data_IF_922184902915
#
_entry.id   IF_922184902915
#
_cell.length_a   1.000
_cell.length_b   1.000
_cell.length_c   1.000
_cell.angle_alpha   90.00
_cell.angle_beta   90.00
_cell.angle_gamma   90.00
#
_symmetry.space_group_name_H-M   'P 1'
#
loop_
_entity.id
_entity.type
_entity.pdbx_description
1 polymer ?
#
# COMPACT_ATOMS: atom_id res chain seq x y z
N UNK A 1 -19.49 46.02 -11.51
CA UNK A 1 -18.25 45.85 -11.88
C UNK A 1 -17.97 44.38 -11.08
N UNK A 2 -17.43 43.83 -12.92
CA UNK A 2 -17.25 41.87 -13.21
C UNK A 2 -16.13 42.24 -11.78
N UNK A 3 -16.28 40.73 -10.81
CA UNK A 3 -14.90 40.42 -10.45
C UNK A 3 -14.30 39.19 -11.02
N UNK A 4 -13.12 39.12 -12.04
CA UNK A 4 -12.48 38.35 -12.74
C UNK A 4 -11.75 37.40 -11.44
N UNK A 5 -12.18 35.99 -11.65
CA UNK A 5 -12.18 34.62 -11.28
C UNK A 5 -10.66 34.70 -11.74
N UNK A 6 -9.80 34.04 -11.03
CA UNK A 6 -8.04 34.02 -11.58
C UNK A 6 -8.40 32.52 -11.78
N UNK A 7 -8.02 32.38 -13.29
CA UNK A 7 -7.76 31.08 -13.84
C UNK A 7 -6.90 30.46 -13.62
N UNK A 8 -6.88 29.21 -13.40
CA UNK A 8 -6.42 27.86 -13.05
C UNK A 8 -5.94 27.58 -14.52
N UNK A 9 -4.53 27.90 -15.35
CA UNK A 9 -4.80 27.30 -16.34
C UNK A 9 -3.50 26.10 -15.75
N UNK A 10 -3.07 24.99 -16.65
CA UNK A 10 -2.05 23.99 -16.21
C UNK A 10 -1.64 22.69 -15.40
N UNK A 11 -1.94 22.07 -15.58
CA UNK A 11 -1.62 20.46 -15.36
C UNK A 11 -2.67 19.30 -15.47
N UNK A 12 -3.60 19.39 -16.25
CA UNK A 12 -4.43 18.29 -16.53
C UNK A 12 -3.87 17.36 -17.06
N UNK A 13 -3.23 16.32 -16.43
CA UNK A 13 -3.02 15.08 -16.96
C UNK A 13 -4.67 14.59 -17.53
N UNK A 14 -4.93 14.53 -18.66
CA UNK A 14 -5.52 13.68 -19.64
C UNK A 14 -5.09 12.27 -19.72
N UNK A 15 -5.53 11.52 -18.11
CA UNK A 15 -5.64 10.28 -18.46
C UNK A 15 -6.57 10.18 -18.85
N UNK A 16 -6.67 9.46 -20.38
CA UNK A 16 -8.02 8.79 -21.10
C UNK A 16 -8.53 7.84 -19.84
N UNK A 17 -10.28 7.61 -20.19
CA UNK A 17 -10.44 6.41 -19.26
C UNK A 17 -9.66 5.44 -19.25
N UNK A 18 -9.17 5.05 -18.74
CA UNK A 18 -8.83 3.21 -18.71
C UNK A 18 -9.89 2.37 -19.41
N UNK A 19 -9.72 1.74 -20.19
CA UNK A 19 -10.71 0.34 -20.64
C UNK A 19 -10.98 -0.55 -19.77
N UNK A 20 -12.28 -0.88 -19.48
CA UNK A 20 -13.05 -1.48 -18.77
C UNK A 20 -12.41 -2.54 -18.47
N UNK A 21 -12.05 -3.12 -17.00
CA UNK A 21 -11.48 -4.09 -16.51
C UNK A 21 -11.88 -5.70 -16.95
N UNK A 22 -12.13 -6.40 -18.20
CA UNK A 22 -13.18 -7.67 -18.66
C UNK A 22 -12.42 -8.57 -18.04
N UNK A 23 -11.45 -8.79 -17.24
CA UNK A 23 -11.08 -9.89 -16.89
C UNK A 23 -11.46 -10.03 -15.24
N UNK A 24 -11.14 -10.92 -15.06
CA UNK A 24 -10.53 -11.30 -13.47
C UNK A 24 -9.36 -11.16 -13.31
N UNK A 25 -9.21 -10.76 -12.56
CA UNK A 25 -7.69 -10.89 -11.96
C UNK A 25 -7.50 -11.28 -10.21
N UNK A 26 -6.78 -12.27 -9.88
CA UNK A 26 -6.48 -12.76 -8.77
C UNK A 26 -5.08 -12.14 -8.24
N UNK A 27 -4.69 -11.58 -7.34
CA UNK A 27 -4.10 -11.59 -6.59
C UNK A 27 -3.33 -11.85 -5.62
N UNK A 28 -2.49 -12.63 -5.28
CA UNK A 28 -2.34 -13.45 -4.32
C UNK A 28 -0.69 -13.02 -3.87
N UNK A 29 -0.79 -12.39 -2.47
CA UNK A 29 0.03 -11.41 -1.94
C UNK A 29 0.31 -12.52 -1.12
N UNK A 30 1.93 -13.04 -1.46
CA UNK A 30 2.15 -14.01 -0.76
C UNK A 30 2.99 -13.49 0.07
N UNK A 31 2.76 -14.02 1.67
CA UNK A 31 3.27 -13.99 3.06
C UNK A 31 5.07 -13.52 2.80
N UNK A 32 5.05 -12.77 4.10
CA UNK A 32 6.50 -12.60 4.17
C UNK A 32 7.79 -13.89 4.20
N UNK A 33 8.53 -13.91 3.57
CA UNK A 33 9.42 -14.69 3.17
C UNK A 33 10.69 -14.50 4.32
N UNK A 34 10.96 -15.21 5.05
CA UNK A 34 11.61 -14.95 6.36
C UNK A 34 12.85 -15.72 6.11
N UNK A 35 14.50 -15.11 5.59
CA UNK A 35 15.52 -16.38 5.88
C UNK A 35 16.09 -16.26 7.45
N UNK A 36 16.45 -17.81 7.86
CA UNK A 36 16.56 -18.27 8.77
C UNK A 36 17.10 -19.24 8.69
N UNK A 37 18.31 -20.10 8.94
CA UNK A 37 18.87 -20.91 9.23
C UNK A 37 18.80 -21.37 10.51
N UNK A 38 17.37 -22.63 10.37
CA UNK A 38 17.30 -23.98 11.73
C UNK A 38 18.39 -24.94 11.44
N UNK A 39 19.30 -24.41 12.37
CA UNK A 39 20.18 -25.81 13.02
C UNK A 39 19.50 -26.33 13.91
N UNK A 40 19.39 -27.89 13.88
CA UNK A 40 18.88 -29.02 14.68
C UNK A 40 19.17 -28.50 16.13
N UNK A 41 18.27 -28.12 16.86
CA UNK A 41 18.34 -27.63 18.22
C UNK A 41 17.88 -26.38 19.03
N UNK A 42 16.68 -26.27 18.25
CA UNK A 42 15.45 -25.27 18.83
C UNK A 42 15.84 -23.95 19.20
N UNK A 43 16.67 -23.18 18.77
CA UNK A 43 16.94 -22.16 19.21
C UNK A 43 17.50 -21.11 18.02
N UNK A 44 16.42 -20.00 17.48
CA UNK A 44 16.60 -18.84 16.92
C UNK A 44 18.19 -17.76 17.38
N UNK A 45 18.99 -18.76 16.49
CA UNK A 45 20.53 -17.55 16.45
C UNK A 45 20.02 -16.61 15.43
N UNK A 46 20.07 -15.29 15.38
CA UNK A 46 20.43 -14.23 14.39
C UNK A 46 21.57 -14.18 14.56
N UNK A 47 22.11 -15.68 13.36
CA UNK A 47 23.48 -15.27 12.70
C UNK A 47 23.99 -14.19 11.62
N UNK A 48 24.61 -13.00 12.20
CA UNK A 48 25.57 -12.28 11.49
C UNK A 48 26.14 -12.80 10.46
N UNK A 49 26.48 -12.58 9.35
CA UNK A 49 27.00 -12.63 8.52
C UNK A 49 26.02 -13.38 7.02
N UNK A 50 26.70 -12.61 5.89
CA UNK A 50 26.20 -12.63 4.38
C UNK A 50 25.00 -12.06 3.66
N UNK A 51 25.30 -10.75 4.13
CA UNK A 51 24.03 -9.74 3.63
C UNK A 51 24.57 -9.54 1.83
N UNK A 52 25.82 -10.50 1.60
CA UNK A 52 26.46 -9.84 0.27
C UNK A 52 25.91 -11.11 -1.13
N UNK A 53 25.02 -11.62 -0.74
CA UNK A 53 24.14 -13.03 -1.40
C UNK A 53 22.72 -12.55 -1.34
N UNK A 54 22.35 -11.53 -0.91
CA UNK A 54 21.12 -10.90 -1.81
C UNK A 54 21.39 -10.05 -3.10
N UNK A 55 20.83 -11.22 -4.10
CA UNK A 55 20.60 -10.05 -5.11
C UNK A 55 19.69 -8.96 -4.58
N UNK A 56 20.09 -7.58 -4.71
CA UNK A 56 19.60 -6.45 -4.76
C UNK A 56 18.67 -6.35 -5.81
N UNK A 57 17.88 -6.91 -5.66
CA UNK A 57 16.58 -6.72 -6.36
C UNK A 57 15.68 -5.48 -6.71
N UNK A 58 16.46 -4.65 -7.46
CA UNK A 58 15.64 -3.61 -7.88
C UNK A 58 14.29 -3.58 -8.01
N UNK A 59 13.34 -2.66 -7.64
CA UNK A 59 12.05 -2.60 -8.24
C UNK A 59 11.91 -2.94 -9.69
N UNK A 60 11.66 -3.55 -10.39
CA UNK A 60 11.30 -4.23 -12.12
C UNK A 60 10.12 -3.15 -12.51
N UNK A 61 10.31 -2.02 -12.16
CA UNK A 61 8.78 -1.50 -13.07
C UNK A 61 9.15 -1.43 -14.21
N UNK A 62 8.45 -1.95 -15.10
CA UNK A 62 8.28 -2.21 -16.61
C UNK A 62 8.44 -1.58 -17.70
N UNK A 63 9.68 -0.44 -17.60
CA UNK A 63 9.86 0.66 -18.58
C UNK A 63 11.47 0.58 -18.31
N UNK A 64 12.34 -0.62 -18.04
CA UNK A 64 13.64 -0.73 -18.95
C UNK A 64 13.28 -1.75 -19.99
N UNK A 65 13.21 -1.13 -20.98
CA UNK A 65 13.64 -1.61 -22.66
C UNK A 65 15.12 -1.81 -22.81
N UNK A 66 15.19 -3.31 -22.33
CA UNK A 66 16.84 -4.22 -23.34
C UNK A 66 17.42 -3.26 -23.19
N UNK A 67 18.49 -2.73 -21.51
CA UNK A 67 20.13 -2.95 -22.14
C UNK A 67 20.79 -2.85 -20.68
N UNK A 68 21.48 -3.88 -20.78
CA UNK A 68 22.02 -4.62 -19.53
C UNK A 68 21.81 -5.72 -19.01
N UNK A 69 23.13 -6.26 -18.65
CA UNK A 69 23.09 -7.98 -17.79
C UNK A 69 22.81 -8.26 -16.99
N UNK A 70 21.09 -7.79 -16.40
CA UNK A 70 20.51 -7.53 -15.57
C UNK A 70 19.89 -9.34 -14.80
N UNK A 71 20.81 -10.06 -13.63
CA UNK A 71 20.03 -11.06 -13.13
C UNK A 71 18.61 -11.30 -13.06
N UNK A 72 18.29 -11.90 -13.77
CA UNK A 72 16.77 -11.71 -13.33
C UNK A 72 16.41 -13.00 -12.46
N UNK A 73 16.02 -13.16 -11.27
CA UNK A 73 15.55 -13.95 -10.28
C UNK A 73 14.86 -15.31 -11.05
N UNK A 74 15.53 -16.44 -10.97
CA UNK A 74 15.59 -17.95 -11.29
C UNK A 74 14.02 -17.98 -11.24
N UNK A 75 13.62 -17.52 -10.09
CA UNK A 75 12.12 -18.29 -9.38
C UNK A 75 11.18 -17.08 -10.66
N UNK A 76 11.66 -16.39 -11.42
CA UNK A 76 10.88 -15.66 -12.11
C UNK A 76 10.48 -15.79 -13.63
N UNK A 77 11.34 -16.75 -13.84
CA UNK A 77 11.56 -17.59 -15.66
C UNK A 77 10.46 -18.97 -14.88
N UNK A 78 10.58 -19.67 -13.92
CA UNK A 78 9.88 -20.50 -13.65
C UNK A 78 8.59 -20.80 -13.51
N UNK A 79 8.06 -19.08 -13.51
CA UNK A 79 6.42 -19.18 -13.24
C UNK A 79 5.20 -18.66 -14.12
N UNK A 80 4.23 -19.36 -14.14
CA UNK A 80 3.48 -18.41 -15.43
C UNK A 80 2.62 -17.38 -14.65
N UNK A 81 2.45 -16.86 -13.30
CA UNK A 81 1.98 -15.73 -13.14
C UNK A 81 2.90 -15.09 -12.87
N UNK A 82 2.38 -13.48 -13.22
CA UNK A 82 3.37 -12.31 -12.76
C UNK A 82 4.02 -12.38 -11.63
N UNK A 83 4.97 -11.60 -11.21
CA UNK A 83 5.56 -11.55 -9.90
C UNK A 83 6.28 -10.06 -9.40
N UNK A 84 5.65 -9.54 -8.03
CA UNK A 84 6.29 -8.64 -7.54
C UNK A 84 7.30 -8.81 -6.29
N UNK A 85 8.25 -8.62 -6.32
CA UNK A 85 8.93 -8.50 -4.93
C UNK A 85 9.59 -7.12 -4.24
N UNK A 86 9.32 -7.25 -3.04
CA UNK A 86 10.20 -5.89 -2.21
C UNK A 86 10.33 -6.64 -1.12
N UNK A 87 11.74 -6.26 -0.38
CA UNK A 87 12.41 -7.17 0.37
C UNK A 87 11.79 -8.54 0.63
N UNK A 88 11.29 -8.96 1.89
CA UNK A 88 10.64 -10.19 1.84
C UNK A 88 9.24 -10.40 1.65
N UNK A 89 8.37 -9.41 1.24
CA UNK A 89 7.25 -9.50 0.47
C UNK A 89 7.26 -9.94 -0.83
N UNK A 90 6.45 -10.80 -1.46
CA UNK A 90 6.31 -11.43 -2.79
C UNK A 90 4.95 -11.24 -3.20
N UNK A 91 4.03 -11.45 -4.51
CA UNK A 91 3.28 -11.39 -5.09
C UNK A 91 2.77 -11.56 -5.89
N UNK A 92 2.01 -12.95 -6.08
CA UNK A 92 1.92 -13.61 -7.64
C UNK A 92 0.45 -13.13 -7.89
N UNK A 93 0.14 -12.71 -8.79
CA UNK A 93 -0.83 -12.12 -9.66
C UNK A 93 -0.97 -12.83 -11.15
N UNK A 94 -2.36 -13.14 -10.99
CA UNK A 94 -2.81 -14.10 -12.07
C UNK A 94 -4.43 -13.54 -12.72
N UNK A 95 -4.49 -13.23 -14.45
CA UNK A 95 -5.65 -13.16 -14.47
C UNK A 95 -5.91 -14.63 -14.46
N UNK A 96 -7.65 -14.65 -14.00
CA UNK A 96 -8.30 -15.90 -14.00
C UNK A 96 -9.31 -16.59 -14.70
N UNK A 97 -9.21 -16.71 -15.54
CA UNK A 97 -10.35 -16.58 -16.54
C UNK A 97 -11.88 -18.09 -16.79
N UNK A 98 -10.33 -19.03 -16.47
CA UNK A 98 -10.90 -20.94 -16.51
C UNK A 98 -10.72 -21.06 -15.23
N UNK A 99 -10.85 -22.39 -14.83
CA UNK A 99 -10.27 -23.34 -13.47
C UNK A 99 -8.70 -23.61 -14.15
N UNK A 100 -8.63 -24.09 -15.51
CA UNK A 100 -7.19 -24.31 -15.67
C UNK A 100 -6.26 -23.29 -15.09
N UNK A 101 -6.45 -21.63 -15.18
CA UNK A 101 -5.64 -20.95 -14.98
C UNK A 101 -5.61 -20.88 -13.21
N UNK A 102 -6.53 -21.36 -12.23
CA UNK A 102 -6.52 -21.32 -10.97
C UNK A 102 -5.19 -22.68 -10.84
N UNK A 103 -5.06 -23.72 -11.53
CA UNK A 103 -4.00 -24.85 -11.79
C UNK A 103 -3.05 -24.17 -11.93
N UNK A 104 -3.02 -23.79 -12.80
CA UNK A 104 -1.53 -22.99 -13.10
C UNK A 104 -0.99 -22.01 -12.01
N UNK A 105 -2.07 -21.48 -11.54
CA UNK A 105 -1.37 -20.46 -10.41
C UNK A 105 -1.16 -21.61 -8.74
N UNK A 106 -1.73 -22.36 -8.67
CA UNK A 106 -1.55 -23.68 -7.31
C UNK A 106 -0.04 -24.14 -7.90
N UNK A 107 0.12 -24.63 -9.16
CA UNK A 107 1.52 -25.02 -9.84
C UNK A 107 2.57 -24.02 -9.29
N UNK A 108 2.46 -22.59 -10.18
CA UNK A 108 3.06 -21.64 -9.36
C UNK A 108 3.60 -21.49 -7.73
N UNK A 109 2.83 -22.12 -7.18
CA UNK A 109 2.88 -21.88 -6.16
C UNK A 109 3.32 -22.70 -5.25
N UNK A 110 3.58 -24.34 -5.85
CA UNK A 110 4.05 -25.01 -5.36
C UNK A 110 5.48 -25.18 -5.50
N UNK A 111 6.31 -24.80 -6.93
CA UNK A 111 7.00 -24.08 -7.39
C UNK A 111 7.66 -22.99 -6.15
N UNK A 112 6.60 -21.83 -5.90
CA UNK A 112 7.91 -20.83 -4.63
C UNK A 112 7.86 -21.46 -3.73
N UNK A 113 7.17 -22.72 -3.53
CA UNK A 113 7.45 -23.36 -1.84
C UNK A 113 8.43 -24.13 -2.20
N UNK A 114 8.86 -25.02 -3.18
CA UNK A 114 9.71 -25.79 -3.30
C UNK A 114 11.25 -24.54 -3.86
N UNK A 115 11.11 -23.86 -4.52
CA UNK A 115 12.51 -22.63 -4.53
C UNK A 115 12.86 -22.10 -2.79
N UNK A 116 11.49 -21.80 -2.43
CA UNK A 116 12.10 -21.49 -0.77
C UNK A 116 12.94 -22.04 -0.01
N UNK A 117 12.39 -23.82 0.14
CA UNK A 117 13.29 -25.24 0.68
C UNK A 117 14.34 -25.41 -0.06
N UNK A 118 14.64 -25.20 -1.48
CA UNK A 118 15.89 -25.52 -2.00
C UNK A 118 17.09 -24.03 -1.33
N UNK A 119 16.38 -22.96 -1.56
CA UNK A 119 17.44 -21.74 -1.22
C UNK A 119 17.67 -21.60 0.42
N UNK A 120 17.36 -22.24 1.26
CA UNK A 120 16.68 -22.37 2.85
C UNK A 120 15.98 -21.22 3.45
N UNK A 121 14.60 -20.98 2.65
CA UNK A 121 14.13 -19.78 2.71
C UNK A 121 13.12 -20.25 3.95
N UNK A 122 12.21 -19.40 4.77
CA UNK A 122 11.08 -20.06 5.20
C UNK A 122 10.06 -19.34 5.11
N UNK A 123 8.91 -19.81 3.85
CA UNK A 123 7.76 -18.64 3.74
C UNK A 123 7.08 -19.43 4.79
N UNK A 124 6.86 -17.68 5.39
CA UNK A 124 5.19 -17.62 6.65
C UNK A 124 3.72 -17.94 5.76
N UNK A 125 3.47 -19.34 5.71
CA UNK A 125 2.40 -19.95 5.01
C UNK A 125 1.09 -19.10 6.07
N UNK A 126 1.22 -18.93 7.24
CA UNK A 126 -0.20 -18.14 8.06
C UNK A 126 0.12 -16.69 7.63
N UNK A 127 0.95 -16.01 6.57
CA UNK A 127 0.76 -14.63 6.24
C UNK A 127 0.36 -14.94 5.03
N UNK A 128 0.21 -15.87 4.24
CA UNK A 128 0.04 -15.34 2.52
C UNK A 128 -1.94 -15.30 2.54
N UNK A 129 -2.23 -14.37 1.74
CA UNK A 129 -3.48 -14.42 1.99
C UNK A 129 -4.17 -14.49 0.60
N UNK A 130 -5.04 -14.84 -0.30
CA UNK A 130 -5.75 -14.45 -1.50
C UNK A 130 -6.74 -13.33 -1.47
N UNK A 131 -6.25 -12.52 -2.15
CA UNK A 131 -7.19 -11.39 -2.99
C UNK A 131 -7.89 -11.33 -4.22
N UNK A 132 -9.02 -11.38 -4.70
CA UNK A 132 -9.51 -11.70 -5.81
C UNK A 132 -9.88 -10.21 -6.17
N UNK A 133 -9.48 -9.79 -7.54
CA UNK A 133 -10.34 -8.69 -7.69
C UNK A 133 -11.20 -8.85 -8.98
N UNK A 134 -12.86 -8.40 -8.53
CA UNK A 134 -13.88 -8.92 -9.68
C UNK A 134 -14.97 -8.21 -9.58
N UNK A 135 -15.48 -8.20 -11.07
CA UNK A 135 -17.26 -7.81 -10.89
C UNK A 135 -18.39 -8.46 -11.16
N UNK A 136 -17.40 -9.94 -11.56
CA UNK A 136 -18.50 -11.01 -11.60
C UNK A 136 -19.03 -11.07 -10.28
N UNK A 137 -20.73 -11.79 -10.44
CA UNK A 137 -21.71 -11.69 -9.52
C UNK A 137 -21.46 -13.04 -8.91
N UNK A 138 -20.69 -13.57 -9.70
CA UNK A 138 -20.44 -15.03 -9.09
C UNK A 138 -18.64 -15.56 -9.32
N UNK A 139 -17.75 -14.78 -8.53
CA UNK A 139 -16.50 -15.04 -8.58
C UNK A 139 -15.98 -16.97 -8.91
N UNK A 140 -15.03 -16.78 -9.32
CA UNK A 140 -14.38 -18.42 -9.44
C UNK A 140 -13.39 -18.34 -8.35
N UNK A 141 -14.37 -19.41 -7.12
CA UNK A 141 -14.10 -19.93 -6.04
C UNK A 141 -12.87 -21.42 -6.07
N UNK A 142 -11.36 -20.80 -5.98
CA UNK A 142 -10.49 -22.01 -5.61
C UNK A 142 -10.09 -22.12 -4.12
N UNK A 143 -9.21 -23.23 -3.67
CA UNK A 143 -9.16 -23.31 -2.52
C UNK A 143 -7.73 -23.70 -2.89
N UNK A 144 -6.49 -22.93 -2.46
CA UNK A 144 -5.59 -23.04 -2.78
C UNK A 144 -4.55 -23.58 -1.37
N UNK A 145 -3.39 -24.29 -1.98
CA UNK A 145 -2.79 -25.48 -0.77
C UNK A 145 -1.27 -24.98 -0.74
N UNK A 146 -0.52 -24.80 0.48
CA UNK A 146 0.79 -24.51 0.21
C UNK A 146 1.41 -25.53 1.66
N UNK A 147 2.10 -26.47 1.01
CA UNK A 147 2.82 -27.41 2.17
C UNK A 147 1.52 -28.28 2.61
N UNK A 148 0.13 -28.63 2.42
CA UNK A 148 -0.77 -29.22 2.73
C UNK A 148 -1.36 -27.92 3.47
N UNK A 149 -1.31 -27.07 3.56
CA UNK A 149 -2.13 -25.88 4.43
C UNK A 149 -2.79 -25.01 3.29
N UNK A 150 -3.81 -25.08 3.98
CA UNK A 150 -5.35 -23.99 2.56
C UNK A 150 -4.77 -22.94 3.17
N UNK A 151 -4.91 -21.95 2.14
CA UNK A 151 -4.59 -20.55 2.04
C UNK A 151 -5.79 -19.67 2.33
N UNK A 152 -5.79 -18.68 2.96
CA UNK A 152 -7.39 -18.15 3.72
C UNK A 152 -7.01 -16.93 2.73
N UNK A 153 -8.68 -16.90 1.95
CA UNK A 153 -9.22 -15.68 1.10
C UNK A 153 -9.11 -14.31 2.11
N UNK A 154 -9.03 -13.28 1.69
CA UNK A 154 -9.16 -12.03 2.83
C UNK A 154 -9.67 -10.87 1.87
N UNK A 155 -10.78 -10.08 2.63
CA UNK A 155 -11.54 -9.06 2.16
C UNK A 155 -10.24 -7.87 1.89
N UNK A 156 -9.54 -7.59 2.32
CA UNK A 156 -8.41 -6.76 2.54
C UNK A 156 -7.01 -7.09 3.14
N UNK A 157 -5.93 -6.49 2.47
CA UNK A 157 -4.80 -6.67 2.42
C UNK A 157 -4.34 -5.31 2.66
N UNK A 158 -3.18 -5.32 3.70
CA UNK A 158 -2.11 -4.16 3.63
C UNK A 158 -0.59 -4.65 2.91
N UNK A 159 -0.68 -3.76 2.03
CA UNK A 159 0.69 -4.01 1.33
C UNK A 159 1.11 -2.64 1.52
N UNK A 160 3.31 -2.18 1.78
CA UNK A 160 3.55 -1.33 2.03
C UNK A 160 2.57 -0.38 2.21
N UNK A 161 2.18 -0.27 3.47
CA UNK A 161 1.63 0.74 4.42
C UNK A 161 0.27 1.27 3.81
N UNK A 162 -0.52 0.63 2.57
CA UNK A 162 -1.90 0.57 2.26
C UNK A 162 -2.50 -0.63 2.29
N UNK A 163 -4.08 0.02 2.29
CA UNK A 163 -4.71 -1.06 2.83
C UNK A 163 -5.70 -1.24 1.46
N UNK A 164 -5.40 -2.07 0.63
CA UNK A 164 -6.22 -2.95 -0.61
C UNK A 164 -7.61 -3.95 -0.36
N UNK A 165 -8.71 -3.15 -0.98
CA UNK A 165 -9.97 -4.15 -0.77
C UNK A 165 -9.91 -4.85 -2.07
N UNK A 166 -11.44 -5.79 -1.91
CA UNK A 166 -11.54 -6.86 -2.95
C UNK A 166 -12.00 -5.88 -4.30
N UNK A 167 -12.97 -4.48 -3.22
CA UNK A 167 -12.96 -3.64 -4.66
C UNK A 167 -12.95 -2.81 -4.89
N UNK A 168 -11.44 -1.97 -4.58
CA UNK A 168 -10.41 -1.39 -4.98
C UNK A 168 -10.81 -0.24 -4.75
N UNK A 169 -12.03 0.49 -3.37
CA UNK A 169 -12.28 1.51 -3.53
C UNK A 169 -11.70 2.60 -2.07
N UNK A 170 -10.81 1.97 -1.88
CA UNK A 170 -9.28 2.85 -0.64
C UNK A 170 -10.27 3.38 -0.06
N UNK A 171 -11.58 3.36 0.15
CA UNK A 171 -12.51 3.73 1.70
C UNK A 171 -11.60 3.53 3.31
N UNK A 172 -11.40 2.31 3.31
CA UNK A 172 -10.94 1.68 4.65
C UNK A 172 -9.23 2.07 4.51
N UNK A 173 -9.03 2.55 3.55
CA UNK A 173 -7.24 2.88 3.89
C UNK A 173 -7.45 4.50 4.04
N UNK A 174 -8.61 5.16 3.75
CA UNK A 174 -8.62 6.64 3.55
C UNK A 174 -8.54 6.97 5.06
N UNK A 175 -9.89 6.14 5.58
CA UNK A 175 -10.16 6.18 7.06
C UNK A 175 -9.33 6.23 7.77
N UNK A 176 -8.56 5.30 7.61
CA UNK A 176 -7.40 4.65 9.17
C UNK A 176 -6.34 5.68 8.98
N UNK A 177 -5.81 6.16 7.56
CA UNK A 177 -4.99 7.24 7.12
C UNK A 177 -5.42 8.84 8.00
N UNK A 178 -6.76 8.72 7.99
CA UNK A 178 -7.36 10.22 8.37
C UNK A 178 -6.83 10.06 10.04
N UNK A 179 -7.47 8.82 10.21
CA UNK A 179 -7.50 8.74 12.19
C UNK A 179 -6.25 8.72 12.39
N UNK A 180 -5.33 7.94 11.66
CA UNK A 180 -3.81 8.20 12.62
C UNK A 180 -3.60 9.30 11.81
N UNK A 181 -3.49 9.95 10.87
CA UNK A 181 -3.04 11.93 11.03
C UNK A 181 -3.73 12.55 12.07
N UNK A 182 -5.01 12.65 12.52
CA UNK A 182 -5.77 13.21 13.58
C UNK A 182 -5.18 12.99 14.63
N UNK A 183 -4.76 11.75 15.26
CA UNK A 183 -3.83 11.18 16.15
C UNK A 183 -2.65 12.42 16.59
N UNK A 184 -1.80 12.05 15.33
CA UNK A 184 -0.45 13.08 15.27
C UNK A 184 -0.31 14.39 15.60
N UNK A 185 -1.94 14.78 14.19
CA UNK A 185 -2.17 16.55 14.65
C UNK A 185 -1.82 16.49 16.33
N UNK A 186 -2.87 15.47 16.71
CA UNK A 186 -3.32 15.95 18.47
C UNK A 186 -2.14 15.83 19.28
N UNK A 187 -0.97 15.12 18.96
CA UNK A 187 0.06 15.01 19.55
C UNK A 187 1.19 16.39 19.00
N UNK A 188 0.86 16.73 18.32
CA UNK A 188 1.40 18.22 17.49
C UNK A 188 1.23 19.05 18.51
N UNK A 189 -0.17 19.49 18.63
CA UNK A 189 -0.97 20.15 19.23
C UNK A 189 -0.20 20.29 20.65
N UNK A 190 -0.67 19.18 21.54
CA UNK A 190 0.18 18.88 23.08
C UNK A 190 1.47 19.06 23.22
N UNK A 191 2.91 18.99 22.59
CA UNK A 191 3.87 18.92 22.25
C UNK A 191 4.08 20.84 21.90
N UNK A 192 3.76 21.12 20.57
CA UNK A 192 3.85 22.21 20.54
C UNK A 192 3.27 23.19 21.20
N UNK A 193 2.74 23.22 22.85
CA UNK A 193 1.99 23.98 23.42
C UNK A 193 2.48 25.50 23.48
N UNK A 194 4.07 25.14 23.89
CA UNK A 194 4.42 26.40 24.31
C UNK A 194 5.46 27.05 23.06
N UNK A 195 5.15 26.92 21.80
CA UNK A 195 5.97 26.86 20.66
C UNK A 195 5.33 28.28 20.13
N UNK A 196 6.23 29.14 19.74
CA UNK A 196 5.79 30.49 19.30
C UNK A 196 5.96 30.58 17.52
N UNK A 197 6.68 29.43 17.20
CA UNK A 197 7.43 29.71 16.01
C UNK A 197 6.68 29.63 14.87
N UNK A 198 6.00 29.94 14.28
CA UNK A 198 4.96 29.57 13.01
C UNK A 198 5.78 28.77 12.40
N UNK A 199 6.96 29.31 11.91
CA UNK A 199 7.81 28.06 10.84
C UNK A 199 8.30 26.69 11.45
N UNK A 200 8.42 26.92 12.56
CA UNK A 200 8.53 25.48 13.10
C UNK A 200 7.43 24.68 13.63
N UNK A 201 5.92 24.96 13.86
CA UNK A 201 4.98 24.28 13.62
C UNK A 201 4.43 24.16 12.17
N UNK A 202 4.72 24.77 11.20
CA UNK A 202 4.82 24.13 9.84
C UNK A 202 5.76 23.31 9.21
N UNK A 203 6.70 23.45 9.78
CA UNK A 203 7.52 22.60 9.66
C UNK A 203 7.27 20.84 10.37
N UNK A 204 6.95 21.01 11.35
CA UNK A 204 6.35 19.92 12.16
C UNK A 204 5.20 19.32 11.46
N UNK A 205 4.06 19.71 11.41
CA UNK A 205 2.99 19.68 10.53
C UNK A 205 3.40 18.99 9.12
N UNK A 206 4.01 19.57 8.59
CA UNK A 206 4.85 18.81 7.16
C UNK A 206 5.38 17.30 7.24
N UNK A 207 6.41 17.43 7.99
CA UNK A 207 7.30 16.61 8.66
C UNK A 207 6.41 15.52 8.90
N UNK A 208 5.32 15.29 9.88
CA UNK A 208 5.04 14.11 10.35
C UNK A 208 3.38 13.91 9.76
N UNK A 209 2.16 15.27 9.35
CA UNK A 209 1.03 14.76 9.48
C UNK A 209 1.13 14.71 7.93
N UNK A 210 1.24 15.82 7.25
CA UNK A 210 1.09 16.22 5.45
C UNK A 210 1.86 14.96 4.80
N UNK A 211 3.06 14.56 5.10
CA UNK A 211 3.76 13.56 4.62
C UNK A 211 2.85 12.14 4.91
N UNK A 212 2.55 12.05 6.38
CA UNK A 212 1.32 10.58 6.40
C UNK A 212 -0.16 10.69 4.92
N UNK A 213 -0.37 11.64 5.13
CA UNK A 213 -1.72 12.45 3.95
C UNK A 213 -1.01 11.84 2.65
N UNK A 214 0.12 12.52 2.27
CA UNK A 214 0.44 12.07 1.21
C UNK A 214 1.13 10.47 0.55
N UNK A 215 1.43 10.26 1.57
CA UNK A 215 2.15 8.50 0.87
C UNK A 215 1.25 7.89 0.15
N UNK A 216 1.87 7.80 -0.95
CA UNK A 216 1.49 6.87 -2.13
C UNK A 216 0.36 7.28 -2.78
N UNK A 217 -0.08 8.41 -2.13
CA UNK A 217 -1.42 9.34 -2.84
C UNK A 217 -1.74 9.20 -4.33
N UNK A 218 -0.74 9.05 -5.49
CA UNK A 218 -1.07 8.02 -6.82
C UNK A 218 -1.83 6.76 -7.01
N UNK A 219 -1.79 6.39 -5.55
CA UNK A 219 -2.22 5.28 -5.85
C UNK A 219 -3.95 4.80 -5.06
N UNK A 220 -4.07 5.69 -4.11
CA UNK A 220 -5.63 6.36 -3.45
C UNK A 220 -6.35 7.08 -3.57
N UNK A 221 -6.04 8.27 -4.49
CA UNK A 221 -6.66 9.71 -4.41
C UNK A 221 -7.67 9.66 -4.32
N UNK A 222 -8.47 10.44 -3.41
CA UNK A 222 -9.72 10.11 -2.89
C UNK A 222 -10.71 10.69 -4.55
N UNK A 223 -11.67 9.95 -5.07
CA UNK A 223 -12.67 10.37 -5.95
C UNK A 223 -14.24 11.35 -5.38
N UNK A 224 -14.48 10.93 -4.43
CA UNK A 224 -15.86 10.80 -3.83
C UNK A 224 -15.61 11.95 -2.64
N UNK A 225 -16.58 13.13 -2.54
CA UNK A 225 -16.16 14.01 -2.18
C UNK A 225 -15.84 14.69 -0.62
N UNK A 226 -16.98 13.51 -0.11
CA UNK A 226 -17.25 13.22 1.38
C UNK A 226 -15.45 12.79 1.95
N UNK A 227 -14.89 12.19 0.81
CA UNK A 227 -13.44 11.52 1.24
C UNK A 227 -12.28 12.40 1.17
N UNK A 228 -12.52 13.81 0.70
CA UNK A 228 -11.69 14.61 0.26
C UNK A 228 -11.88 15.43 1.20
N UNK A 229 -13.24 15.94 1.98
CA UNK A 229 -13.72 16.62 3.04
C UNK A 229 -13.12 16.18 4.03
N UNK A 230 -13.33 14.77 4.33
CA UNK A 230 -12.35 14.34 5.90
C UNK A 230 -10.81 14.79 5.37
N UNK A 231 -10.20 14.57 4.63
CA UNK A 231 -8.76 14.83 4.36
C UNK A 231 -8.48 16.30 4.45
N UNK A 232 -9.41 17.21 3.91
CA UNK A 232 -9.36 18.79 4.19
C UNK A 232 -9.90 18.74 5.12
N UNK A 233 -10.24 18.40 6.16
CA UNK A 233 -10.38 18.82 7.34
C UNK A 233 -9.80 18.60 8.52
N UNK A 234 -8.20 17.48 8.27
CA UNK A 234 -7.63 17.56 9.20
C UNK A 234 -6.33 18.97 8.68
N UNK A 235 -6.17 19.22 7.40
CA UNK A 235 -5.92 20.78 6.80
C UNK A 235 -6.41 22.13 7.62
N UNK A 236 -7.35 22.15 7.78
CA UNK A 236 -8.34 23.12 8.32
C UNK A 236 -8.03 23.08 9.78
N UNK A 237 -7.79 21.72 10.39
CA UNK A 237 -7.89 21.61 12.33
C UNK A 237 -6.15 22.46 12.54
N UNK A 238 -5.55 21.93 11.35
CA UNK A 238 -4.40 22.32 11.39
C UNK A 238 -4.01 24.42 11.24
N UNK A 239 -4.61 24.64 10.60
CA UNK A 239 -4.60 25.56 10.07
C UNK A 239 -4.94 26.59 11.11
N UNK A 240 -6.59 25.88 11.56
CA UNK A 240 -7.34 27.26 13.10
C UNK A 240 -6.30 26.78 14.06
N UNK A 241 -5.56 25.90 14.13
CA UNK A 241 -4.46 25.60 15.24
C UNK A 241 -3.50 26.87 15.03
N UNK A 242 -3.00 26.96 14.23
CA UNK A 242 -1.78 28.03 13.73
C UNK A 242 -2.39 29.51 13.81
N UNK A 243 -3.32 30.04 13.66
CA UNK A 243 -3.93 31.32 13.50
C UNK A 243 -4.76 31.33 15.48
N UNK A 244 -4.87 30.51 15.64
CA UNK A 244 -4.77 30.53 17.47
C UNK A 244 -3.94 30.90 18.30
N UNK A 245 -2.30 30.11 17.61
CA UNK A 245 -1.09 30.40 18.10
C UNK A 245 -0.82 31.89 17.85
N UNK A 246 -0.94 32.13 16.69
CA UNK A 246 -0.57 33.51 16.23
C UNK A 246 -1.57 34.93 16.46
N UNK A 247 -3.12 34.52 16.95
CA UNK A 247 -3.86 35.74 17.04
C UNK A 247 -4.30 35.61 18.49
N UNK A 248 -4.20 34.51 19.25
CA UNK A 248 -4.75 34.21 20.84
C UNK A 248 -6.70 34.06 20.70
N UNK A 249 -7.47 34.21 19.15
CA UNK A 249 -8.42 34.23 18.75
C UNK A 249 -8.82 32.53 19.43
N UNK A 250 -9.60 32.14 20.12
CA UNK A 250 -10.54 30.68 20.18
C UNK A 250 -11.43 30.78 19.76
N UNK A 251 -11.55 29.83 19.35
CA UNK A 251 -12.90 29.60 17.95
C UNK A 251 -14.22 29.04 18.65
N UNK A 252 -14.38 29.35 19.74
CA UNK A 252 -15.95 28.80 20.12
C UNK A 252 -17.00 30.13 19.22
N UNK A 253 -16.46 30.80 18.29
CA UNK A 253 -17.30 31.60 17.40
C UNK A 253 -17.34 31.54 16.18
N UNK A 254 -16.61 30.64 15.19
CA UNK A 254 -16.01 30.94 14.03
C UNK A 254 -17.08 30.08 13.28
N UNK A 255 -18.12 28.94 14.09
CA UNK A 255 -19.10 28.10 12.84
C UNK A 255 -20.42 29.18 12.65
N UNK A 256 -20.58 30.46 13.52
CA UNK A 256 -21.47 31.04 13.23
C UNK A 256 -22.31 32.46 12.14
N UNK A 257 -20.88 32.04 11.14
CA UNK A 257 -20.95 33.17 10.27
C UNK A 257 -20.95 32.54 8.92
N UNK A 258 -20.89 31.08 8.93
CA UNK A 258 -21.11 30.62 7.07
C UNK A 258 -22.72 29.74 7.43
N UNK A 259 -23.69 30.07 7.41
CA UNK A 259 -24.86 29.89 7.27
C UNK A 259 -25.27 30.98 6.17
#
# INVERSE_FOLDING_TARGET
MQRVKPTREGLINTLTPKPAVTGHATSIPVGRISVGCCSERGRWQLGEERRDEWPFISPTTRNEEKRGNGETNPFHRSVNSKCLLFADNLKLFSSMNSNLDAVLLQNDLDCLFKWCTVNKLHLNIEKCRILSYTRKSQPLNHVYIINDLVLSHSDSVTDLGIIFDTKLDFSQHINSMVSKAYHRLGILKRKTREFSSEIALKVLYYAHVRSSLEYCSIIWDPKYRNKIEIIEQIQNNFLQYLLYKKNGISYRYIFFLST
#
